data_IF_279038511990
#
_entry.id   IF_279038511990
#
_cell.length_a   1.000
_cell.length_b   1.000
_cell.length_c   1.000
_cell.angle_alpha   90.00
_cell.angle_beta   90.00
_cell.angle_gamma   90.00
#
_symmetry.space_group_name_H-M   'P 1'
#
loop_
_entity.id
_entity.type
_entity.pdbx_description
1 polymer ?
#
# COMPACT_ATOMS: atom_id res chain seq x y z
N UNK A 1 -25.51 1.73 -47.36
CA UNK A 1 -25.03 1.85 -46.67
C UNK A 1 -24.03 3.06 -46.58
N UNK A 2 -24.18 3.77 -46.05
CA UNK A 2 -23.48 5.11 -45.23
C UNK A 2 -22.23 4.71 -44.42
N UNK A 3 -20.83 5.14 -44.79
CA UNK A 3 -19.48 4.69 -44.07
C UNK A 3 -19.25 5.74 -42.91
N UNK A 4 -19.43 4.81 -41.99
CA UNK A 4 -18.93 5.35 -40.34
C UNK A 4 -18.08 5.85 -40.42
N UNK A 5 -17.88 7.11 -39.86
CA UNK A 5 -16.49 8.18 -39.58
C UNK A 5 -15.89 7.69 -38.69
N UNK A 6 -14.70 7.44 -39.17
CA UNK A 6 -13.01 6.99 -38.39
C UNK A 6 -13.46 8.11 -37.16
N UNK A 7 -13.37 7.09 -35.72
CA UNK A 7 -13.60 7.95 -34.50
C UNK A 7 -12.17 8.39 -34.44
N UNK A 8 -11.37 9.86 -33.61
CA UNK A 8 -10.65 10.18 -33.30
C UNK A 8 -9.31 9.20 -33.00
N UNK A 9 -8.06 9.56 -33.45
CA UNK A 9 -7.23 8.54 -33.03
C UNK A 9 -6.84 8.65 -31.53
N UNK A 10 -6.59 7.68 -30.69
CA UNK A 10 -6.45 7.65 -29.20
C UNK A 10 -5.03 8.77 -28.83
N UNK A 11 -5.71 10.08 -28.46
CA UNK A 11 -4.38 10.73 -27.42
C UNK A 11 -3.55 9.86 -26.94
N UNK A 12 -2.08 10.23 -27.28
CA UNK A 12 -0.80 9.61 -26.68
C UNK A 12 -0.66 10.49 -25.58
N UNK A 13 -0.94 10.00 -24.60
CA UNK A 13 -0.71 10.79 -23.12
C UNK A 13 0.63 10.57 -22.89
N UNK A 14 1.52 11.91 -22.90
CA UNK A 14 2.49 11.57 -22.62
C UNK A 14 2.69 11.75 -20.50
N UNK A 15 3.52 10.92 -20.03
CA UNK A 15 3.71 10.41 -18.81
C UNK A 15 4.08 12.48 -18.41
N UNK A 16 3.74 12.79 -17.34
CA UNK A 16 4.43 13.70 -16.62
C UNK A 16 5.39 13.91 -16.51
N UNK A 17 6.46 14.53 -16.75
CA UNK A 17 7.50 14.80 -16.17
C UNK A 17 8.18 14.71 -14.61
N UNK A 18 6.63 15.19 -13.96
CA UNK A 18 6.93 15.13 -12.27
C UNK A 18 6.61 13.85 -11.85
N UNK A 19 5.55 13.34 -12.71
CA UNK A 19 5.36 11.91 -12.24
C UNK A 19 6.44 10.78 -12.49
N UNK A 20 7.58 10.90 -13.50
CA UNK A 20 8.40 10.40 -13.58
C UNK A 20 9.76 10.24 -12.73
N UNK A 21 9.89 11.90 -12.14
CA UNK A 21 10.82 12.37 -11.57
C UNK A 21 10.45 11.54 -9.64
N UNK A 22 9.62 11.73 -9.44
CA UNK A 22 8.62 10.70 -7.96
C UNK A 22 8.70 9.41 -8.28
N UNK A 23 8.48 8.47 -9.14
CA UNK A 23 8.84 7.28 -9.24
C UNK A 23 10.13 7.00 -9.07
N UNK A 24 10.85 7.51 -10.12
CA UNK A 24 12.44 7.34 -10.26
C UNK A 24 12.92 7.84 -8.64
N UNK A 25 12.62 8.90 -7.90
CA UNK A 25 12.92 9.15 -6.68
C UNK A 25 13.02 8.28 -5.47
N UNK A 26 11.48 7.55 -5.51
CA UNK A 26 11.11 6.51 -4.68
C UNK A 26 12.10 5.22 -4.84
N UNK A 27 12.04 5.10 -6.45
CA UNK A 27 12.72 3.62 -6.01
C UNK A 27 14.44 3.79 -5.94
N UNK A 28 14.99 4.90 -6.12
CA UNK A 28 16.37 5.54 -5.38
C UNK A 28 16.56 5.63 -4.12
N UNK A 29 15.49 5.96 -3.49
CA UNK A 29 15.22 6.26 -2.14
C UNK A 29 15.11 4.76 -1.37
N UNK A 30 14.32 4.15 -1.59
CA UNK A 30 14.08 2.41 -1.51
C UNK A 30 15.34 1.73 -1.41
N UNK A 31 16.18 1.87 -2.77
CA UNK A 31 17.47 1.48 -2.83
C UNK A 31 18.60 1.65 -1.75
N UNK A 32 18.74 2.74 -1.93
CA UNK A 32 19.57 3.47 -0.75
C UNK A 32 18.98 3.05 0.80
N UNK A 33 17.87 3.23 1.19
CA UNK A 33 17.76 2.35 2.85
C UNK A 33 17.72 1.04 2.65
N UNK A 34 17.49 -0.16 1.60
CA UNK A 34 18.41 -1.31 1.66
C UNK A 34 19.45 -1.03 1.67
N UNK A 35 20.43 -0.88 0.71
CA UNK A 35 22.07 -0.73 0.59
C UNK A 35 22.07 -0.02 2.14
N UNK A 36 21.63 0.47 3.08
CA UNK A 36 22.06 1.06 4.44
C UNK A 36 21.56 0.17 4.82
N UNK A 37 20.58 -0.86 5.07
CA UNK A 37 20.20 -1.66 5.93
C UNK A 37 21.23 -2.97 5.65
N UNK A 38 21.93 -3.16 4.89
CA UNK A 38 22.18 -4.23 4.28
C UNK A 38 23.77 -3.97 4.78
N UNK A 39 24.34 -2.63 4.68
CA UNK A 39 25.78 -2.09 4.63
C UNK A 39 26.09 -2.65 6.08
N UNK A 40 25.16 -3.02 7.42
CA UNK A 40 26.00 -3.19 8.24
C UNK A 40 26.54 -5.10 8.90
N UNK A 41 26.31 -5.80 7.98
CA UNK A 41 26.50 -6.90 8.04
C UNK A 41 27.71 -7.63 7.29
N UNK A 42 28.67 -6.54 6.54
CA UNK A 42 29.60 -7.57 6.26
C UNK A 42 29.60 -8.59 5.18
N UNK A 43 28.56 -8.75 4.73
CA UNK A 43 28.15 -10.14 3.97
C UNK A 43 28.14 -9.47 2.62
N UNK A 44 27.69 -8.02 1.85
CA UNK A 44 27.66 -7.66 0.82
C UNK A 44 28.29 -6.00 0.89
N UNK A 45 29.20 -5.71 0.35
CA UNK A 45 29.47 -4.37 -0.15
C UNK A 45 28.23 -3.19 0.01
N UNK A 46 28.01 -1.99 0.64
CA UNK A 46 26.90 -1.14 -0.09
C UNK A 46 26.82 -0.69 -1.38
N UNK A 47 28.20 -0.47 -1.91
CA UNK A 47 28.46 -0.94 -3.14
C UNK A 47 28.08 -1.23 -4.07
N UNK A 48 27.95 -2.83 -3.99
CA UNK A 48 27.88 -3.80 -4.31
C UNK A 48 26.59 -3.77 -5.19
N UNK A 49 25.76 -3.45 -3.69
CA UNK A 49 24.42 -3.70 -3.79
C UNK A 49 23.46 -2.16 -4.65
N UNK A 50 24.58 -1.35 -4.42
CA UNK A 50 23.67 -0.16 -5.05
C UNK A 50 24.66 -0.01 -6.71
N UNK A 51 25.86 -0.75 -6.96
CA UNK A 51 26.17 -0.43 -8.67
C UNK A 51 24.74 -1.62 -9.09
N UNK A 52 24.83 -3.22 -8.12
CA UNK A 52 23.76 -3.52 -8.92
C UNK A 52 21.96 -2.88 -9.37
N UNK A 53 22.03 -2.17 -8.14
CA UNK A 53 20.49 -1.84 -7.88
C UNK A 53 20.21 -0.41 -9.64
N UNK A 54 21.85 0.29 -9.48
CA UNK A 54 21.75 1.10 -10.61
C UNK A 54 22.18 0.52 -11.97
N UNK A 55 22.81 -0.17 -12.45
CA UNK A 55 22.96 -0.98 -13.12
C UNK A 55 21.43 -1.35 -13.86
N UNK A 56 20.87 -2.10 -12.89
CA UNK A 56 19.58 -3.26 -13.16
C UNK A 56 18.49 -1.81 -13.62
N UNK A 57 18.11 -1.22 -13.02
CA UNK A 57 17.54 0.07 -13.43
C UNK A 57 18.21 0.59 -14.49
N UNK A 58 19.36 1.34 -15.00
CA UNK A 58 19.73 1.65 -16.00
C UNK A 58 19.67 0.87 -17.44
N UNK A 59 19.72 -0.46 -17.62
CA UNK A 59 19.62 -1.27 -18.50
C UNK A 59 17.84 -1.14 -18.46
N UNK A 60 17.16 -1.73 -17.68
CA UNK A 60 15.68 -1.69 -17.50
C UNK A 60 15.18 -0.38 -18.24
N UNK A 61 15.65 0.68 -17.55
CA UNK A 61 15.10 1.75 -18.38
C UNK A 61 15.43 2.03 -19.88
N UNK A 62 16.80 1.95 -20.06
CA UNK A 62 17.33 1.86 -21.76
C UNK A 62 16.46 1.03 -22.56
N UNK A 63 15.92 -0.15 -21.84
CA UNK A 63 15.50 -0.89 -22.57
C UNK A 63 13.66 -0.73 -22.89
N UNK A 64 13.10 -0.27 -21.64
CA UNK A 64 11.65 0.24 -21.40
C UNK A 64 11.22 1.38 -21.30
N UNK A 65 11.92 2.50 -21.93
CA UNK A 65 11.52 3.74 -21.76
C UNK A 65 9.98 4.33 -21.33
N UNK A 66 9.49 3.39 -21.47
CA UNK A 66 7.78 3.74 -20.96
C UNK A 66 7.30 3.35 -19.76
N UNK A 67 7.85 2.34 -19.49
CA UNK A 67 7.80 1.02 -18.78
C UNK A 67 7.66 1.80 -17.14
N UNK A 68 7.74 2.89 -16.91
CA UNK A 68 7.91 3.11 -15.37
C UNK A 68 7.31 2.53 -14.03
N UNK A 69 6.52 1.89 -14.29
CA UNK A 69 5.73 1.03 -14.02
C UNK A 69 6.58 -0.54 -13.41
N UNK A 70 7.26 -1.20 -14.85
CA UNK A 70 8.19 -2.02 -14.98
C UNK A 70 9.47 -1.96 -13.60
N UNK A 71 9.63 -0.63 -13.89
CA UNK A 71 11.08 -0.27 -13.31
C UNK A 71 10.65 -0.12 -11.91
N UNK A 72 9.75 0.47 -11.09
CA UNK A 72 9.21 0.32 -9.69
C UNK A 72 9.04 -1.00 -9.15
N UNK A 73 8.20 -2.11 -10.14
CA UNK A 73 8.28 -3.41 -9.28
C UNK A 73 9.64 -4.05 -9.61
N UNK A 74 10.24 -4.21 -10.54
CA UNK A 74 11.83 -4.25 -10.36
C UNK A 74 12.31 -4.07 -9.62
N UNK A 75 12.69 -2.66 -8.89
CA UNK A 75 13.31 -2.42 -7.78
C UNK A 75 12.91 -2.96 -6.79
N UNK A 76 11.52 -3.17 -6.23
CA UNK A 76 11.16 -3.52 -5.05
C UNK A 76 11.60 -5.61 -4.85
N UNK A 77 11.14 -6.01 -5.98
CA UNK A 77 11.87 -7.21 -6.38
C UNK A 77 13.23 -7.43 -5.98
N UNK A 78 14.14 -6.24 -6.65
CA UNK A 78 15.44 -6.41 -6.18
C UNK A 78 15.41 -6.51 -4.63
N UNK A 79 15.11 -5.50 -4.34
CA UNK A 79 15.30 -4.96 -2.42
C UNK A 79 14.75 -6.45 -1.53
N UNK A 80 13.60 -7.12 -2.09
CA UNK A 80 13.23 -8.60 -1.50
C UNK A 80 14.68 -9.17 -1.37
N UNK A 81 14.98 -9.36 -2.52
CA UNK A 81 15.98 -10.24 -3.02
C UNK A 81 17.43 -10.24 -2.05
N UNK A 82 17.62 -8.55 -1.95
CA UNK A 82 19.04 -8.66 -1.41
C UNK A 82 18.54 -8.27 0.16
N UNK A 83 17.67 -8.61 0.92
CA UNK A 83 17.00 -8.61 2.26
C UNK A 83 17.05 -10.22 2.24
N UNK A 84 16.80 -11.23 1.62
CA UNK A 84 16.39 -12.25 1.71
C UNK A 84 17.78 -13.29 1.48
N UNK A 85 18.80 -12.51 0.29
CA UNK A 85 20.19 -13.05 0.31
C UNK A 85 21.05 -12.55 1.65
N UNK A 86 21.16 -11.42 2.24
CA UNK A 86 22.04 -11.36 3.67
C UNK A 86 20.78 -11.92 4.57
N UNK A 87 20.19 -12.24 4.70
CA UNK A 87 19.61 -13.25 5.41
C UNK A 87 19.54 -14.41 5.89
N UNK A 88 19.96 -15.16 4.68
CA UNK A 88 20.48 -16.77 4.10
C UNK A 88 21.90 -16.97 4.43
N UNK A 89 22.71 -15.57 3.93
CA UNK A 89 23.86 -16.00 4.07
C UNK A 89 24.29 -16.06 5.10
N UNK A 90 23.71 -15.01 6.36
CA UNK A 90 24.28 -15.17 7.70
C UNK A 90 23.50 -15.96 8.18
N UNK A 91 22.25 -16.97 7.83
CA UNK A 91 21.77 -17.63 8.63
C UNK A 91 22.75 -19.27 7.95
N UNK A 92 23.17 -19.61 6.74
CA UNK A 92 23.11 -20.80 6.29
C UNK A 92 24.79 -20.94 5.88
N UNK A 93 25.70 -19.62 5.47
CA UNK A 93 26.84 -19.53 5.20
C UNK A 93 27.60 -18.51 5.27
N UNK A 94 28.13 -18.13 7.12
CA UNK A 94 28.60 -17.34 7.80
C UNK A 94 30.38 -17.18 7.30
N UNK A 95 31.01 -18.77 6.93
CA UNK A 95 32.16 -18.79 6.38
C UNK A 95 32.72 -18.76 5.41
N UNK A 96 31.49 -18.50 4.31
CA UNK A 96 31.73 -18.65 2.72
C UNK A 96 32.63 -17.45 2.59
N UNK A 97 33.60 -17.24 1.66
CA UNK A 97 34.35 -16.28 1.17
C UNK A 97 34.28 -15.35 0.63
N UNK A 98 34.76 -14.30 1.51
CA UNK A 98 33.32 -12.53 0.42
C UNK A 98 33.71 -12.45 -0.79
N UNK A 99 34.84 -12.64 -1.63
CA UNK A 99 34.13 -12.83 -2.82
C UNK A 99 33.13 -13.19 -3.56
N UNK A 100 33.13 -14.67 -2.62
CA UNK A 100 31.66 -15.43 -3.24
C UNK A 100 30.44 -14.99 -2.87
N UNK A 101 30.54 -14.04 -1.91
CA UNK A 101 29.11 -13.72 -1.40
C UNK A 101 28.82 -12.87 -2.68
N UNK A 102 29.91 -11.62 -3.08
CA UNK A 102 29.48 -10.97 -4.16
C UNK A 102 29.61 -11.28 -5.44
N UNK A 103 29.94 -12.42 -5.40
CA UNK A 103 29.48 -13.51 -6.62
C UNK A 103 28.55 -13.94 -7.08
N UNK A 104 27.74 -14.35 -5.29
CA UNK A 104 26.81 -15.30 -5.38
C UNK A 104 25.75 -14.24 -5.11
N UNK A 105 26.19 -12.71 -4.53
CA UNK A 105 25.08 -11.90 -5.09
C UNK A 105 24.68 -11.17 -6.40
N UNK A 106 25.21 -11.04 -6.85
CA UNK A 106 25.71 -10.73 -8.59
C UNK A 106 24.77 -11.77 -9.49
N UNK A 107 25.03 -13.03 -9.22
CA UNK A 107 24.95 -14.01 -10.36
C UNK A 107 23.41 -14.29 -10.55
N UNK A 108 22.18 -14.34 -9.64
CA UNK A 108 20.87 -14.19 -10.39
C UNK A 108 20.74 -13.02 -10.79
N UNK A 109 21.16 -11.45 -10.58
CA UNK A 109 20.89 -10.14 -11.13
C UNK A 109 21.05 -10.19 -12.50
N UNK A 110 22.82 -10.44 -12.87
CA UNK A 110 22.80 -10.75 -13.96
C UNK A 110 22.42 -11.69 -15.22
N UNK A 111 22.01 -12.92 -14.44
CA UNK A 111 21.41 -14.01 -14.95
C UNK A 111 19.71 -13.48 -15.57
N UNK A 112 19.44 -12.43 -14.73
CA UNK A 112 18.22 -11.65 -14.91
C UNK A 112 18.22 -10.89 -16.00
N UNK A 113 18.98 -9.68 -15.98
CA UNK A 113 19.50 -8.93 -16.73
C UNK A 113 20.09 -9.33 -18.23
N UNK A 114 20.79 -10.77 -18.48
CA UNK A 114 21.32 -11.28 -19.70
C UNK A 114 19.73 -11.95 -20.12
N UNK A 115 18.80 -12.47 -19.59
CA UNK A 115 17.59 -13.15 -19.86
C UNK A 115 16.66 -11.72 -20.53
N UNK A 116 16.44 -10.57 -19.34
CA UNK A 116 15.32 -9.74 -20.06
C UNK A 116 15.95 -9.08 -21.13
N UNK A 117 17.33 -9.07 -21.32
CA UNK A 117 18.56 -7.92 -23.00
C UNK A 117 17.82 -9.41 -23.96
N UNK A 118 17.90 -10.65 -23.77
CA UNK A 118 18.10 -11.79 -25.07
C UNK A 118 16.50 -12.14 -25.08
N UNK A 119 15.87 -11.57 -24.48
CA UNK A 119 13.79 -11.71 -24.70
C UNK A 119 13.39 -10.43 -24.85
N UNK A 120 14.58 -9.39 -25.25
CA UNK A 120 14.06 -7.90 -25.28
C UNK A 120 12.77 -7.75 -26.44
N UNK A 121 13.27 -8.15 -27.65
CA UNK A 121 12.13 -7.69 -28.36
C UNK A 121 10.66 -8.40 -27.93
N UNK A 122 10.14 -9.83 -27.68
CA UNK A 122 9.32 -10.32 -27.28
C UNK A 122 8.49 -9.66 -25.83
N UNK A 123 9.63 -9.21 -24.56
CA UNK A 123 8.84 -8.34 -23.59
C UNK A 123 8.68 -6.66 -23.97
N UNK A 124 9.12 -6.30 -24.96
CA UNK A 124 8.70 -4.56 -25.13
C UNK A 124 7.28 -4.78 -25.92
N UNK A 125 7.05 -5.72 -26.88
CA UNK A 125 6.07 -6.06 -27.20
C UNK A 125 4.79 -6.32 -26.15
N UNK A 126 4.85 -7.23 -24.64
CA UNK A 126 4.12 -7.52 -23.74
C UNK A 126 4.05 -5.89 -23.11
N UNK A 127 5.21 -5.17 -22.93
CA UNK A 127 5.18 -4.27 -22.31
C UNK A 127 3.92 -2.89 -23.26
N UNK A 128 3.76 -3.22 -24.22
CA UNK A 128 3.16 -1.54 -25.04
C UNK A 128 1.90 -2.80 -25.38
N UNK A 129 1.82 -3.83 -25.20
CA UNK A 129 0.19 -4.30 -25.60
C UNK A 129 -0.27 -4.33 -24.03
N UNK A 130 -1.46 -2.93 -24.43
CA UNK A 130 -2.06 -2.85 -22.93
C UNK A 130 -3.43 -4.01 -22.99
N UNK A 131 -3.02 -4.84 -22.69
CA UNK A 131 -4.04 -6.57 -22.59
C UNK A 131 -4.78 -5.92 -21.13
N UNK A 132 -6.11 -6.63 -21.11
CA UNK A 132 -6.67 -6.95 -19.65
C UNK A 132 -5.89 -7.65 -18.63
N UNK A 133 -6.08 -7.70 -17.51
CA UNK A 133 -5.47 -8.81 -16.48
C UNK A 133 -6.05 -10.18 -17.23
N UNK A 134 -4.87 -11.02 -17.22
CA UNK A 134 -5.18 -12.29 -17.13
C UNK A 134 -4.67 -13.06 -16.85
N UNK A 135 -5.49 -13.71 -16.29
CA UNK A 135 -5.38 -15.10 -14.90
C UNK A 135 -4.36 -16.44 -15.22
N UNK A 136 -4.26 -16.48 -16.60
CA UNK A 136 -3.64 -17.94 -17.24
C UNK A 136 -2.55 -18.42 -16.59
N UNK A 137 -1.72 -16.92 -16.18
CA UNK A 137 -0.36 -16.91 -15.92
C UNK A 137 0.41 -17.21 -14.20
N UNK A 138 -1.12 -17.39 -13.40
CA UNK A 138 -0.74 -16.97 -11.94
C UNK A 138 -0.26 -18.90 -11.70
N UNK A 139 -0.52 -20.14 -12.13
CA UNK A 139 0.23 -21.28 -12.02
C UNK A 139 1.42 -21.48 -12.16
N UNK A 140 2.03 -21.07 -13.28
CA UNK A 140 3.77 -20.80 -13.92
C UNK A 140 4.26 -19.72 -12.75
N UNK A 141 3.73 -18.62 -12.20
CA UNK A 141 4.05 -18.11 -10.56
C UNK A 141 4.34 -18.70 -9.71
N UNK A 142 3.23 -19.39 -9.33
CA UNK A 142 3.23 -20.26 -8.31
C UNK A 142 4.22 -21.30 -8.29
N UNK A 143 4.81 -21.72 -9.14
CA UNK A 143 5.94 -22.74 -9.21
C UNK A 143 7.22 -22.11 -9.52
N UNK A 144 7.13 -20.95 -10.04
CA UNK A 144 7.92 -20.07 -9.94
C UNK A 144 8.68 -19.98 -8.33
N UNK A 145 7.53 -19.48 -7.66
CA UNK A 145 7.84 -18.85 -5.84
C UNK A 145 8.00 -20.50 -5.48
N UNK A 146 7.10 -21.20 -5.92
CA UNK A 146 7.49 -22.90 -5.00
C UNK A 146 9.12 -23.32 -5.13
N UNK A 147 9.30 -23.07 -6.08
CA UNK A 147 10.74 -23.43 -6.65
C UNK A 147 11.68 -22.39 -6.13
N UNK A 148 11.74 -21.25 -5.98
CA UNK A 148 12.89 -20.23 -5.06
C UNK A 148 12.85 -20.30 -3.55
N UNK A 149 11.36 -21.07 -3.06
CA UNK A 149 10.98 -21.51 -1.33
C UNK A 149 11.42 -22.80 -1.03
N UNK A 150 11.71 -24.22 -2.37
CA UNK A 150 11.77 -25.05 -2.31
C UNK A 150 13.83 -24.69 -1.77
N UNK A 151 14.29 -24.04 -3.03
CA UNK A 151 15.71 -24.20 -2.96
C UNK A 151 16.30 -23.55 -1.21
N UNK A 152 15.37 -22.29 -1.23
CA UNK A 152 15.52 -21.79 0.48
C UNK A 152 15.30 -22.26 1.39
N UNK A 153 14.34 -23.74 1.61
CA UNK A 153 14.10 -24.85 2.37
C UNK A 153 15.49 -25.44 2.22
N UNK A 154 16.18 -26.18 1.31
CA UNK A 154 17.04 -27.19 0.77
C UNK A 154 18.23 -26.12 1.92
N UNK A 155 18.77 -25.15 1.51
CA UNK A 155 19.62 -24.55 2.16
C UNK A 155 19.79 -24.48 2.98
N UNK A 156 18.15 -24.13 3.93
CA UNK A 156 18.35 -24.29 5.53
C UNK A 156 18.08 -25.91 6.11
N UNK A 157 17.62 -26.65 5.60
CA UNK A 157 17.69 -28.11 6.14
C UNK A 157 19.49 -28.68 5.98
N UNK A 158 20.24 -28.21 5.15
CA UNK A 158 21.41 -28.45 5.36
C UNK A 158 22.41 -27.83 6.36
N UNK A 159 22.66 -29.04 7.15
CA UNK A 159 23.64 -28.01 7.95
C UNK A 159 25.00 -27.29 7.80
N UNK A 160 25.06 -26.46 6.65
CA UNK A 160 26.17 -25.44 6.37
C UNK A 160 26.85 -24.93 7.01
N UNK A 161 26.89 -24.34 8.29
CA UNK A 161 27.19 -24.13 9.28
C UNK A 161 28.37 -25.09 9.75
N UNK A 162 27.88 -26.37 9.96
CA UNK A 162 28.71 -27.57 10.12
C UNK A 162 30.06 -27.77 9.17
N UNK A 163 30.17 -26.85 8.03
CA UNK A 163 30.80 -27.81 6.77
C UNK A 163 32.32 -26.33 6.95
N UNK A 164 32.82 -26.94 6.38
CA UNK A 164 34.50 -26.28 6.74
C UNK A 164 33.87 -24.94 5.63
N UNK A 165 35.15 -23.68 5.90
CA UNK A 165 34.78 -22.18 4.52
C UNK A 165 34.24 -23.03 2.94
N UNK A 166 35.47 -23.56 2.79
CA UNK A 166 35.86 -24.11 1.43
C UNK A 166 34.38 -24.74 0.92
N UNK A 167 33.84 -25.45 1.70
CA UNK A 167 32.83 -26.55 1.62
C UNK A 167 31.30 -25.01 0.88
N UNK A 168 31.36 -24.18 2.60
CA UNK A 168 30.06 -23.78 2.11
C UNK A 168 30.51 -22.76 0.96
N UNK A 169 31.42 -21.71 0.64
CA UNK A 169 31.49 -21.35 -0.26
C UNK A 169 31.12 -22.00 -1.84
N UNK A 170 31.39 -23.67 -1.83
CA UNK A 170 30.85 -24.02 -3.17
C UNK A 170 29.60 -24.18 -2.78
N UNK A 171 28.70 -24.79 -1.73
CA UNK A 171 27.01 -24.87 -1.75
C UNK A 171 26.70 -23.24 -2.03
N UNK A 172 26.78 -22.33 -1.11
CA UNK A 172 26.28 -20.92 -1.99
C UNK A 172 26.27 -20.61 -3.66
N UNK A 173 27.39 -20.64 -4.11
CA UNK A 173 27.66 -20.49 -5.70
C UNK A 173 26.56 -21.47 -6.46
N UNK A 174 26.31 -22.87 -5.41
CA UNK A 174 25.60 -23.77 -6.10
C UNK A 174 23.96 -23.21 -6.10
N UNK A 175 23.99 -22.96 -4.60
CA UNK A 175 22.43 -22.57 -4.54
C UNK A 175 22.03 -21.50 -5.21
N UNK A 176 22.81 -19.89 -5.86
CA UNK A 176 22.99 -18.60 -5.91
C UNK A 176 23.12 -19.30 -7.51
N UNK A 177 23.30 -20.52 -8.39
CA UNK A 177 23.33 -21.21 -9.68
C UNK A 177 21.81 -21.30 -9.89
N UNK A 178 21.70 -22.53 -9.08
CA UNK A 178 20.21 -22.63 -9.01
C UNK A 178 19.12 -21.58 -9.20
N UNK A 179 19.27 -20.61 -8.44
CA UNK A 179 18.62 -19.56 -8.19
C UNK A 179 18.35 -18.40 -9.77
N UNK A 180 19.64 -18.42 -10.07
CA UNK A 180 20.21 -17.79 -11.32
C UNK A 180 19.57 -18.59 -12.27
N UNK A 181 19.81 -19.87 -12.57
CA UNK A 181 18.43 -20.73 -13.73
C UNK A 181 17.28 -20.72 -13.21
N UNK A 182 16.47 -20.29 -12.64
CA UNK A 182 15.12 -20.18 -12.14
C UNK A 182 15.15 -19.36 -12.74
N UNK A 183 15.23 -18.21 -12.45
CA UNK A 183 15.11 -16.39 -12.53
C UNK A 183 15.12 -16.36 -13.85
N UNK A 184 16.18 -16.73 -14.54
CA UNK A 184 16.76 -16.93 -16.06
C UNK A 184 15.22 -17.32 -16.69
N UNK A 185 14.76 -18.49 -16.53
CA UNK A 185 13.71 -19.21 -17.15
C UNK A 185 12.56 -18.27 -17.20
N UNK A 186 11.93 -18.33 -15.69
CA UNK A 186 11.21 -17.52 -15.32
C UNK A 186 10.59 -15.76 -15.93
N UNK A 187 11.33 -14.88 -16.14
CA UNK A 187 11.96 -14.03 -16.58
C UNK A 187 10.66 -13.35 -17.42
N UNK A 188 9.77 -13.99 -18.11
CA UNK A 188 8.87 -13.51 -19.02
C UNK A 188 8.34 -13.65 -17.99
N UNK A 189 7.35 -14.28 -17.23
CA UNK A 189 6.48 -14.20 -15.99
C UNK A 189 6.45 -13.21 -15.00
N UNK A 190 7.95 -13.31 -14.36
CA UNK A 190 8.14 -12.00 -13.80
C UNK A 190 7.94 -11.28 -14.08
N UNK A 191 8.48 -10.66 -15.67
CA UNK A 191 8.00 -9.12 -16.19
C UNK A 191 6.40 -8.89 -16.34
N UNK A 192 5.90 -10.01 -16.34
CA UNK A 192 4.30 -9.82 -16.95
C UNK A 192 3.80 -9.25 -15.35
N UNK A 193 4.07 -10.49 -14.24
CA UNK A 193 4.02 -9.96 -13.04
C UNK A 193 4.08 -8.43 -12.84
N UNK A 194 5.51 -8.09 -12.79
CA UNK A 194 5.59 -6.91 -12.66
C UNK A 194 4.70 -5.78 -13.38
N UNK A 195 4.38 -5.64 -14.73
CA UNK A 195 3.90 -5.36 -15.12
C UNK A 195 2.07 -5.01 -14.84
N UNK A 196 1.50 -6.34 -14.51
CA UNK A 196 0.42 -6.39 -13.73
C UNK A 196 0.01 -5.93 -12.12
N UNK A 197 0.91 -6.16 -11.62
CA UNK A 197 1.22 -5.78 -10.56
C UNK A 197 1.11 -3.92 -10.42
N UNK A 198 2.16 -3.82 -11.43
CA UNK A 198 2.17 -2.06 -11.10
C UNK A 198 1.46 -1.31 -12.08
N UNK A 199 0.39 -1.80 -12.90
CA UNK A 199 -1.12 -1.60 -13.44
C UNK A 199 -2.48 -1.38 -11.90
N UNK A 200 -2.01 -2.50 -11.17
CA UNK A 200 -2.94 -2.57 -10.03
C UNK A 200 -2.31 -1.46 -9.13
N UNK A 201 -1.31 -1.48 -8.48
CA UNK A 201 -0.55 -0.32 -8.27
C UNK A 201 -1.21 1.44 -8.77
N UNK A 202 -1.39 1.60 -9.65
CA UNK A 202 -1.50 2.94 -10.70
C UNK A 202 -3.03 2.95 -10.54
N UNK A 203 -3.56 1.69 -10.68
CA UNK A 203 -5.18 1.91 -10.63
C UNK A 203 -5.36 1.68 -9.04
N UNK A 204 -4.63 1.43 -8.45
CA UNK A 204 -5.18 1.39 -6.58
C UNK A 204 -4.36 2.84 -6.04
N UNK A 205 -3.44 3.56 -6.75
CA UNK A 205 -2.95 4.65 -6.40
C UNK A 205 -4.35 5.91 -6.46
N UNK A 206 -4.40 5.25 -7.60
CA UNK A 206 -5.55 6.45 -7.76
C UNK A 206 -6.70 6.19 -6.97
N UNK A 207 -6.84 4.95 -6.48
CA UNK A 207 -7.78 4.97 -5.18
C UNK A 207 -7.50 5.24 -3.42
N UNK A 208 -6.08 5.14 -3.34
CA UNK A 208 -5.62 5.46 -2.28
C UNK A 208 -5.43 7.28 -2.54
N UNK A 209 -5.49 7.88 -3.13
CA UNK A 209 -5.50 9.17 -2.93
C UNK A 209 -6.83 9.64 -2.78
N UNK A 210 -7.65 8.82 -2.99
CA UNK A 210 -9.33 8.86 -2.19
C UNK A 210 -9.50 8.54 -0.89
N UNK A 211 -8.10 7.65 -0.49
CA UNK A 211 -8.61 7.39 1.07
C UNK A 211 -7.32 7.78 1.56
N UNK A 212 -6.79 8.55 1.52
CA UNK A 212 -5.55 9.84 1.75
C UNK A 212 -6.18 10.36 3.31
N UNK A 213 -7.34 11.42 2.93
CA UNK A 213 -7.59 11.91 3.58
C UNK A 213 -8.32 11.25 4.82
N UNK A 214 -9.54 10.02 4.82
CA UNK A 214 -9.81 9.27 5.91
C UNK A 214 -8.23 8.61 6.78
N UNK A 215 -7.38 7.78 6.10
CA UNK A 215 -6.18 7.43 6.23
C UNK A 215 -5.36 8.14 6.93
N UNK A 216 -5.63 9.31 6.86
CA UNK A 216 -4.42 10.96 6.93
C UNK A 216 -5.05 10.86 8.93
N UNK A 217 -6.64 11.22 8.50
CA UNK A 217 -7.27 11.59 9.93
C UNK A 217 -7.12 10.27 10.98
N UNK A 218 -7.15 9.11 10.69
CA UNK A 218 -7.16 8.13 11.42
C UNK A 218 -6.05 7.88 11.64
N UNK A 219 -4.89 7.91 11.00
CA UNK A 219 -3.50 7.84 11.82
C UNK A 219 -3.13 9.38 12.83
N UNK A 220 -3.63 10.32 12.30
CA UNK A 220 -3.47 11.47 13.76
C UNK A 220 -4.34 11.15 14.55
N UNK A 221 -5.58 10.92 14.55
CA UNK A 221 -6.30 10.08 15.68
C UNK A 221 -5.53 9.21 17.03
N UNK A 222 -4.94 7.79 16.19
CA UNK A 222 -4.17 7.22 16.68
C UNK A 222 -2.91 7.73 17.15
N UNK A 223 -2.10 8.46 16.21
CA UNK A 223 -0.50 9.43 17.30
C UNK A 223 -1.21 10.36 18.39
N UNK A 224 -2.12 10.87 18.16
CA UNK A 224 -2.45 11.71 19.75
C UNK A 224 -3.43 11.27 20.49
N UNK A 225 -3.94 9.68 20.39
CA UNK A 225 -4.36 8.64 21.56
C UNK A 225 -3.24 8.51 21.94
N UNK A 226 -1.99 7.48 21.21
CA UNK A 226 -0.71 6.94 21.56
C UNK A 226 0.27 7.76 22.60
N UNK A 227 0.42 9.44 22.16
CA UNK A 227 1.08 10.75 23.08
C UNK A 227 0.57 11.12 23.99
N UNK A 228 -0.62 11.19 24.17
CA UNK A 228 -1.84 11.59 25.19
C UNK A 228 -1.56 10.27 26.28
N UNK A 229 -1.73 8.90 26.21
CA UNK A 229 -1.52 7.80 26.83
C UNK A 229 -0.22 7.92 27.22
N UNK A 230 0.97 8.30 26.66
CA UNK A 230 1.94 8.07 27.31
C UNK A 230 2.44 9.26 28.24
N UNK A 231 1.63 10.27 27.94
CA UNK A 231 1.78 11.68 28.98
C UNK A 231 0.77 11.33 30.30
N UNK A 232 0.04 10.42 29.71
CA UNK A 232 -1.14 10.12 31.17
C UNK A 232 0.24 8.92 32.28
N UNK A 233 0.54 8.32 31.58
CA UNK A 233 1.52 7.35 32.04
C UNK A 233 2.86 7.83 33.04
N UNK A 234 3.49 8.91 32.16
CA UNK A 234 4.62 9.61 32.39
C UNK A 234 4.13 9.90 33.83
N UNK A 235 2.54 10.66 34.07
CA UNK A 235 2.59 11.90 34.92
C UNK A 235 1.93 10.99 36.18
N UNK A 236 1.22 9.92 35.73
CA UNK A 236 0.93 9.04 37.13
C UNK A 236 2.12 8.28 37.66
N UNK A 237 3.26 7.89 36.95
CA UNK A 237 4.40 7.39 37.62
C UNK A 237 4.85 8.83 38.31
N UNK A 238 5.57 10.05 37.96
CA UNK A 238 6.16 11.05 38.38
C UNK A 238 5.34 11.76 39.95
N UNK A 239 3.80 11.09 39.51
CA UNK A 239 2.99 11.60 40.94
C UNK A 239 3.32 10.27 42.02
N UNK A 240 3.25 9.25 41.56
CA UNK A 240 3.28 8.27 42.38
C UNK A 240 4.37 8.16 43.67
N UNK A 241 4.89 7.62 44.48
CA UNK A 241 5.49 7.58 45.44
C UNK A 241 6.74 6.85 45.12
N UNK A 242 6.41 5.25 45.00
CA UNK A 242 7.17 4.43 44.54
C UNK A 242 6.87 4.06 42.92
N UNK A 243 7.10 3.81 41.95
CA UNK A 243 7.48 3.50 40.79
C UNK A 243 6.44 2.62 40.40
N UNK A 244 5.48 3.11 39.36
CA UNK A 244 3.56 2.22 39.13
C UNK A 244 4.10 1.45 38.09
N UNK A 245 5.55 1.04 37.57
CA UNK A 245 6.05 0.33 36.17
C UNK A 245 7.22 -0.41 36.77
N UNK A 246 7.58 -1.54 36.10
CA UNK A 246 8.03 -2.66 36.40
C UNK A 246 9.11 -3.18 34.56
N UNK A 247 9.94 -3.92 34.87
CA UNK A 247 10.60 -4.04 33.75
C UNK A 247 11.08 -5.55 34.19
N UNK A 248 11.50 -6.56 32.89
CA UNK A 248 12.11 -7.87 33.99
C UNK A 248 13.24 -7.82 34.40
N UNK A 249 13.65 -6.71 34.73
CA UNK A 249 15.33 -6.44 35.56
C UNK A 249 14.66 -6.24 37.21
N UNK A 250 13.41 -5.11 37.33
CA UNK A 250 12.31 -4.69 38.65
C UNK A 250 11.98 -3.70 38.14
N UNK A 251 11.63 -3.09 39.39
CA UNK A 251 10.71 -1.91 38.98
C UNK A 251 11.21 -0.31 38.63
N UNK A 252 11.35 0.61 37.68
CA UNK A 252 11.91 1.43 37.61
C UNK A 252 11.17 2.73 36.72
N UNK A 253 11.59 3.66 36.90
CA UNK A 253 10.91 5.28 36.44
C UNK A 253 10.17 5.31 34.79
N UNK A 254 9.70 5.69 34.31
CA UNK A 254 9.58 6.01 33.08
C UNK A 254 10.15 7.11 32.60
N UNK A 255 11.15 7.16 31.69
CA UNK A 255 11.06 8.36 30.56
C UNK A 255 10.16 8.11 29.70
N UNK A 256 9.80 9.48 29.18
CA UNK A 256 8.86 9.87 27.72
C UNK A 256 8.96 8.71 26.64
N UNK A 257 10.26 8.71 26.53
CA UNK A 257 10.38 7.62 25.79
C UNK A 257 9.72 6.54 25.78
N UNK A 258 10.18 5.36 26.88
CA UNK A 258 9.46 4.75 27.64
C UNK A 258 8.28 4.43 27.79
N UNK A 259 7.65 5.52 28.52
CA UNK A 259 5.95 5.57 27.98
C UNK A 259 5.18 5.70 26.64
N UNK A 260 6.00 6.49 25.95
CA UNK A 260 5.48 5.89 24.53
C UNK A 260 6.15 4.86 23.75
N UNK A 261 6.46 4.16 24.07
CA UNK A 261 6.62 2.62 23.88
C UNK A 261 6.01 2.04 24.47
N UNK A 262 5.26 2.10 25.67
CA UNK A 262 4.54 1.32 26.26
C UNK A 262 3.01 1.96 25.39
N UNK A 263 3.13 2.66 25.61
CA UNK A 263 1.58 3.28 25.02
C UNK A 263 1.57 2.53 23.34
N UNK A 264 2.52 2.74 22.44
CA UNK A 264 2.58 2.16 21.30
C UNK A 264 2.14 0.23 21.26
N UNK A 265 2.84 -0.32 21.77
CA UNK A 265 2.60 -1.39 22.05
C UNK A 265 1.69 -1.63 23.11
N UNK A 266 0.92 -1.18 23.91
CA UNK A 266 -0.39 -1.59 24.71
C UNK A 266 -1.71 -0.96 23.20
N UNK A 267 -1.39 0.31 22.37
CA UNK A 267 -2.70 0.22 21.63
C UNK A 267 -2.58 -0.66 20.45
N UNK A 268 -1.63 -1.03 20.08
CA UNK A 268 -0.66 -1.98 18.99
C UNK A 268 -1.56 -3.20 19.52
N UNK A 269 -1.80 -4.02 20.61
CA UNK A 269 -1.96 -4.92 21.57
C UNK A 269 -0.95 -5.95 20.91
N UNK A 270 0.28 -5.16 20.48
CA UNK A 270 1.42 -5.79 20.60
C UNK A 270 1.96 -7.07 21.78
N UNK A 271 1.93 -5.71 22.85
CA UNK A 271 2.24 -6.35 24.72
C UNK A 271 4.03 -6.86 24.51
N UNK A 272 4.87 -6.37 24.18
CA UNK A 272 6.44 -6.94 23.92
C UNK A 272 6.56 -7.66 25.18
N UNK A 273 5.98 -6.97 26.71
CA UNK A 273 6.51 -7.10 27.94
C UNK A 273 7.97 -6.69 28.77
N UNK A 274 8.43 -6.34 28.57
CA UNK A 274 9.83 -5.36 28.78
C UNK A 274 9.08 -3.99 29.66
N UNK A 275 8.44 -3.86 29.20
CA UNK A 275 7.61 -2.78 30.05
C UNK A 275 6.21 -3.42 30.42
N UNK A 276 5.67 -3.60 31.89
CA UNK A 276 4.60 -3.91 32.36
C UNK A 276 3.93 -2.91 33.21
N UNK A 277 2.32 -2.53 33.57
CA UNK A 277 2.06 -1.52 34.60
C UNK A 277 1.92 -2.74 36.13
N UNK A 278 2.58 -2.16 36.98
CA UNK A 278 2.30 -3.02 38.36
C UNK A 278 1.42 -2.19 39.54
N UNK A 279 1.41 -0.95 39.23
CA UNK A 279 0.37 0.16 40.14
C UNK A 279 -1.09 0.04 39.40
N UNK A 280 -2.48 -0.37 40.11
CA UNK A 280 -3.77 -0.31 40.25
C UNK A 280 -4.38 0.67 39.40
N UNK A 281 -4.04 1.56 39.36
CA UNK A 281 -4.41 2.86 38.62
C UNK A 281 -3.83 2.91 37.12
N UNK A 282 -2.72 2.65 37.07
CA UNK A 282 -1.67 2.46 35.96
C UNK A 282 -2.43 1.35 35.01
N UNK A 283 -2.59 0.20 35.45
CA UNK A 283 -3.62 -0.99 34.80
C UNK A 283 -4.55 -0.17 34.15
N UNK A 284 -5.71 0.56 35.39
CA UNK A 284 -7.07 1.07 34.87
C UNK A 284 -7.02 1.84 33.52
N UNK A 285 -6.03 2.62 33.75
CA UNK A 285 -5.64 3.62 32.33
C UNK A 285 -5.13 2.57 31.58
N UNK A 286 -4.14 2.00 31.46
CA UNK A 286 -4.00 0.84 30.03
C UNK A 286 -5.43 0.02 29.71
N UNK A 287 -5.62 -0.22 30.61
CA UNK A 287 -7.86 -0.89 30.13
C UNK A 287 -8.60 0.31 29.26
N UNK A 288 -8.27 1.29 29.59
CA UNK A 288 -8.63 2.35 29.02
C UNK A 288 -8.71 2.81 27.56
N UNK A 289 -7.33 2.64 27.80
CA UNK A 289 -6.49 3.29 26.30
C UNK A 289 -6.57 1.68 25.30
N UNK A 290 -6.84 0.51 25.90
CA UNK A 290 -7.20 -0.82 25.01
C UNK A 290 -8.56 -0.75 24.45
N UNK A 291 -9.32 -0.25 25.09
CA UNK A 291 -10.69 -0.11 24.59
C UNK A 291 -11.24 1.29 24.11
N UNK A 292 -10.24 2.47 24.44
CA UNK A 292 -10.19 3.71 23.48
C UNK A 292 -9.80 3.40 21.91
N UNK A 293 -8.88 2.42 22.21
CA UNK A 293 -7.98 1.59 21.14
C UNK A 293 -9.04 1.04 20.14
N UNK A 294 -9.94 0.05 20.52
CA UNK A 294 -10.74 -0.94 19.89
C UNK A 294 -12.06 0.17 19.24
N UNK A 295 -12.13 1.34 20.11
CA UNK A 295 -13.58 2.17 19.61
C UNK A 295 -12.82 2.99 18.21
N UNK A 296 -11.56 3.37 17.96
CA UNK A 296 -11.22 4.19 17.10
C UNK A 296 -11.11 2.97 16.11
N UNK A 297 -10.59 1.69 16.20
CA UNK A 297 -10.25 0.83 14.68
C UNK A 297 -12.07 0.66 14.29
N UNK A 298 -12.78 0.78 15.07
CA UNK A 298 -13.87 0.55 14.58
C UNK A 298 -15.09 1.54 13.83
N UNK A 299 -14.62 2.49 14.54
CA UNK A 299 -15.03 3.92 13.72
C UNK A 299 -13.95 4.11 12.36
N UNK A 300 -13.20 3.99 12.67
CA UNK A 300 -11.94 4.55 11.52
C UNK A 300 -12.38 3.41 11.16
N UNK A 301 -12.42 2.30 10.66
CA UNK A 301 -12.68 1.46 9.67
C UNK A 301 -14.52 1.74 9.14
N UNK A 302 -15.10 1.69 9.92
CA UNK A 302 -16.16 2.73 9.50
C UNK A 302 -16.24 3.67 8.53
N UNK A 303 -15.61 4.62 8.59
CA UNK A 303 -15.64 5.95 8.35
C UNK A 303 -14.76 5.61 6.92
N UNK A 304 -13.53 5.03 6.92
CA UNK A 304 -13.23 4.45 5.65
C UNK A 304 -13.98 3.64 5.01
N UNK A 305 -14.92 3.22 5.14
CA UNK A 305 -15.98 2.56 4.13
C UNK A 305 -16.97 3.47 3.94
N UNK A 306 -17.60 4.31 4.81
CA UNK A 306 -18.43 5.37 4.19
C UNK A 306 -18.11 5.94 3.36
N UNK A 307 -16.80 6.49 3.53
CA UNK A 307 -16.47 7.36 2.15
C UNK A 307 -16.22 6.92 0.93
N UNK A 308 -16.27 5.18 0.62
CA UNK A 308 -16.39 4.78 -0.54
C UNK A 308 -17.81 4.86 -0.65
N UNK A 309 -18.70 4.46 0.19
CA UNK A 309 -20.41 4.19 -0.36
C UNK A 309 -20.85 5.73 -1.03
N UNK A 310 -20.79 6.93 -0.36
CA UNK A 310 -21.75 8.01 -0.37
C UNK A 310 -21.35 8.30 -1.83
N UNK A 311 -20.48 8.63 -2.21
CA UNK A 311 -19.82 9.08 -3.92
C UNK A 311 -20.43 8.57 -5.08
N UNK A 312 -20.65 6.99 -4.63
CA UNK A 312 -21.10 6.12 -5.28
C UNK A 312 -22.66 6.56 -5.80
N UNK A 313 -23.27 7.32 -4.95
CA UNK A 313 -24.52 7.73 -5.14
C UNK A 313 -24.60 9.17 -5.74
N UNK A 314 -23.41 9.55 -5.37
CA UNK A 314 -23.68 11.35 -6.06
C UNK A 314 -23.12 10.88 -7.16
N UNK A 315 -22.35 9.76 -7.96
CA UNK A 315 -21.98 9.79 -9.53
C UNK A 315 -22.78 8.94 -10.10
N UNK A 316 -24.00 7.85 -9.43
CA UNK A 316 -25.07 7.29 -9.71
C UNK A 316 -26.83 8.43 -9.69
N UNK A 317 -26.44 9.56 -8.98
CA UNK A 317 -27.86 10.11 -8.77
C UNK A 317 -27.98 11.46 -9.86
N UNK A 318 -26.68 11.80 -10.34
CA UNK A 318 -26.40 12.99 -11.68
C UNK A 318 -27.03 12.07 -13.04
N UNK A 319 -26.73 11.05 -13.25
CA UNK A 319 -27.08 10.60 -14.50
C UNK A 319 -28.75 10.60 -14.84
N UNK A 320 -29.39 10.47 -13.58
CA UNK A 320 -30.67 10.59 -13.60
C UNK A 320 -31.34 11.73 -13.58
N UNK A 321 -31.00 12.64 -13.10
CA UNK A 321 -31.36 14.44 -13.22
C UNK A 321 -32.31 14.55 -15.12
N UNK A 322 -33.66 14.14 -15.07
CA UNK A 322 -33.96 14.60 -16.43
C UNK A 322 -33.73 15.89 -16.55
N UNK A 323 -32.61 16.46 -17.80
CA UNK A 323 -32.87 17.66 -18.13
C UNK A 323 -34.23 17.95 -18.73
N UNK A 324 -34.46 19.41 -18.06
CA UNK A 324 -35.15 20.33 -18.42
C UNK A 324 -36.27 20.02 -19.53
N UNK A 325 -37.68 19.14 -18.73
CA UNK A 325 -39.05 19.38 -19.95
C UNK A 325 -39.46 20.97 -18.98
N UNK A 326 -40.20 21.58 -19.96
CA UNK A 326 -41.00 22.38 -19.85
C UNK A 326 -42.36 21.86 -19.08
N UNK A 327 -43.10 22.80 -18.30
CA UNK A 327 -44.42 22.12 -17.92
C UNK A 327 -45.51 22.14 -19.37
N UNK A 328 -45.93 21.57 -19.49
CA UNK A 328 -47.25 21.49 -20.42
C UNK A 328 -47.77 22.15 -20.53
N UNK A 329 -48.52 23.08 -21.44
CA UNK A 329 -49.40 24.21 -21.47
C UNK A 329 -50.89 23.83 -21.87
N UNK A 330 -51.96 23.95 -20.83
CA UNK A 330 -53.11 23.24 -20.54
C UNK A 330 -53.49 23.91 -22.26
N UNK A 331 -54.13 22.48 -22.98
CA UNK A 331 -54.83 22.20 -24.12
C UNK A 331 -56.67 22.95 -23.85
N UNK A 332 -56.83 24.34 -24.93
CA UNK A 332 -57.96 24.82 -24.63
C UNK A 332 -59.05 23.67 -25.51
N UNK A 333 -60.30 23.12 -25.12
CA UNK A 333 -61.53 22.47 -25.53
C UNK A 333 -61.71 21.62 -26.34
N UNK A 334 -62.61 20.90 -25.12
CA UNK A 334 -64.07 20.69 -26.08
C UNK A 334 -64.98 20.38 -24.69
N UNK A 335 -66.20 21.31 -24.48
CA UNK A 335 -67.69 20.87 -23.61
C UNK A 335 -68.00 19.75 -24.30
N UNK A 336 -68.74 18.79 -23.64
CA UNK A 336 -69.99 18.17 -23.45
C UNK A 336 -70.67 17.36 -22.27
N UNK A 337 -71.57 17.52 -22.18
CA UNK A 337 -71.98 16.94 -21.18
C UNK A 337 -72.66 18.38 -19.46
N UNK A 338 -73.71 18.76 -19.59
CA UNK A 338 -74.31 19.46 -19.11
C UNK A 338 -75.90 18.45 -19.11
N UNK A 339 -76.68 17.90 -17.80
CA UNK A 339 -78.12 18.82 -17.85
C UNK A 339 -77.78 19.54 -16.25
N UNK A 340 -78.92 20.25 -16.03
CA UNK A 340 -79.24 21.25 -15.03
C UNK A 340 -79.60 20.56 -14.03
N UNK A 341 -80.20 21.19 -13.13
CA UNK A 341 -81.04 21.63 -12.20
C UNK A 341 -80.60 21.82 -10.61
N UNK A 342 -81.27 23.13 -9.99
CA UNK A 342 -81.73 23.92 -8.88
C UNK A 342 -80.36 23.75 -8.13
N UNK A 343 -80.34 25.20 -7.15
CA UNK A 343 -80.80 26.15 -6.97
C UNK A 343 -80.54 26.39 -5.45
N UNK A 344 -80.46 27.99 -5.30
CA UNK A 344 -80.67 28.89 -3.91
C UNK A 344 -79.10 28.64 -3.21
N UNK A 345 -78.42 29.66 -2.51
CA UNK A 345 -78.42 30.72 -2.47
C UNK A 345 -77.81 31.24 -1.52
N UNK A 346 -76.67 32.29 -1.54
CA UNK A 346 -75.97 33.12 -0.66
C UNK A 346 -74.46 33.76 -0.54
N UNK A 347 -74.79 35.01 -1.12
CA UNK A 347 -73.89 35.71 -1.33
C UNK A 347 -72.72 35.70 -0.26
N UNK A 348 -71.64 36.13 -1.10
CA UNK A 348 -70.46 37.40 -1.11
C UNK A 348 -70.24 38.21 0.37
N UNK A 349 -69.55 39.30 0.89
CA UNK A 349 -68.35 39.26 0.29
C UNK A 349 -67.38 39.21 1.31
N UNK A 350 -65.77 39.13 0.80
CA UNK A 350 -65.08 40.12 1.26
C UNK A 350 -64.39 41.21 2.41
N UNK A 351 -63.57 41.05 2.82
CA UNK A 351 -62.80 41.90 3.76
C UNK A 351 -61.53 41.69 4.15
N UNK A 352 -59.86 41.67 3.18
CA UNK A 352 -59.15 42.91 3.23
C UNK A 352 -58.12 43.25 4.28
N UNK A 353 -57.06 42.65 3.93
CA UNK A 353 -55.87 44.07 4.19
C UNK A 353 -55.07 44.00 6.00
N UNK A 354 -53.91 44.17 6.15
CA UNK A 354 -52.94 45.01 6.62
C UNK A 354 -52.21 44.98 8.16
N UNK A 355 -51.40 44.29 8.63
CA UNK A 355 -49.88 44.81 9.33
C UNK A 355 -49.93 45.54 10.47
N UNK A 356 -49.34 45.33 11.07
CA UNK A 356 -48.85 45.84 12.42
C UNK A 356 -48.37 45.08 13.30
N UNK A 357 -46.92 45.21 13.29
CA UNK A 357 -45.83 45.65 14.60
C UNK A 357 -47.19 45.89 16.47
N UNK A 358 -45.87 45.23 16.52
CA UNK A 358 -46.12 45.32 18.08
C UNK A 358 -45.78 44.25 19.69
N UNK A 359 -44.26 44.52 20.04
CA UNK A 359 -43.99 44.04 20.94
C UNK A 359 -44.89 43.23 22.29
N UNK A 360 -44.03 42.35 23.18
CA UNK A 360 -43.93 42.29 24.31
C UNK A 360 -43.75 41.28 25.23
N UNK A 361 -43.24 40.84 25.41
CA UNK A 361 -42.46 40.47 26.97
C UNK A 361 -41.58 39.62 27.10
#
# INVERSE_FOLDING_TARGET
MTPVPAGPPPRRVSPSLRGWLRSVGFTLALSLLVAAGVAGGGQVSPGVVLGAAGLGLGVLYSLFPHGMHFAFGTANGFAVYACLYVFMGRAGFPDAAPWAKAVGFLLPVAAFLAAVWARRSALRALAEARRPFDTAHLPRMMRFLLALAAIGVVSMVVPEGRMPGPAQTVSLLAAMTAVAVVVAASVRDVVRLLVDVALIFETMGRRLGRLAVPITAFVTVYALLVITFASFYRIADGLSAAPVFASPAGPFRLDFADALHFSVATLSTVGYGDIRPVGDGVRVLASLQVLLGQLLLLFGFAEIMRSTRMRAWEHGGEAERPSGGAPPRPSRGNQLGKPAEGGESGAVPAGRRRASAGEGA
#
